data_IF_625679475346
#
_entry.id   IF_625679475346
#
_cell.length_a   1.000
_cell.length_b   1.000
_cell.length_c   1.000
_cell.angle_alpha   90.00
_cell.angle_beta   90.00
_cell.angle_gamma   90.00
#
_symmetry.space_group_name_H-M   'P 1'
#
loop_
_entity.id
_entity.type
_entity.pdbx_description
1 polymer ?
#
# COMPACT_ATOMS: atom_id res chain seq x y z
N UNK A 1 -17.56 -8.87 24.27
CA UNK A 1 -17.62 -7.59 22.74
C UNK A 1 -15.64 -7.40 22.40
N UNK A 2 -15.63 -7.73 21.50
CA UNK A 2 -14.12 -7.51 20.87
C UNK A 2 -13.76 -6.56 21.28
N UNK A 3 -12.61 -6.17 21.40
CA UNK A 3 -11.73 -5.05 21.97
C UNK A 3 -10.79 -4.53 20.14
N UNK A 4 -11.26 -3.43 20.07
CA UNK A 4 -10.90 -3.31 18.98
C UNK A 4 -10.02 -1.55 19.20
N UNK A 5 -8.05 -1.83 19.02
CA UNK A 5 -7.56 -1.01 18.61
C UNK A 5 -7.68 0.00 17.63
N UNK A 6 -8.00 1.10 17.86
CA UNK A 6 -7.99 2.39 17.25
C UNK A 6 -7.00 3.52 17.01
N UNK A 7 -5.95 3.12 15.56
CA UNK A 7 -5.77 3.99 15.13
C UNK A 7 -5.57 5.46 14.30
N UNK A 8 -5.41 6.23 14.45
CA UNK A 8 -5.41 7.72 13.41
C UNK A 8 -4.30 8.11 13.32
N UNK A 9 -4.10 8.30 11.58
CA UNK A 9 -2.77 8.91 11.62
C UNK A 9 -2.96 10.61 10.90
N UNK A 10 -4.21 11.04 11.18
CA UNK A 10 -4.76 11.93 9.87
C UNK A 10 -5.53 11.42 8.86
N UNK A 11 -5.06 12.58 7.59
CA UNK A 11 -5.47 12.72 6.38
C UNK A 11 -7.34 13.34 6.10
N UNK A 12 -7.96 13.03 5.26
CA UNK A 12 -9.05 13.96 4.45
C UNK A 12 -10.36 13.50 5.75
N UNK A 13 -9.99 12.05 6.03
CA UNK A 13 -11.11 11.52 6.84
C UNK A 13 -10.76 12.24 8.64
N UNK A 14 -10.09 12.96 8.61
CA UNK A 14 -9.94 13.77 10.25
C UNK A 14 -9.46 15.32 9.49
N UNK A 15 -10.30 15.56 8.84
CA UNK A 15 -10.18 17.08 7.98
C UNK A 15 -11.50 17.54 8.34
N UNK A 16 -11.58 19.32 7.82
CA UNK A 16 -12.37 20.06 7.08
C UNK A 16 -12.47 20.59 6.62
N UNK A 17 -13.08 20.69 5.32
CA UNK A 17 -13.24 21.98 4.53
C UNK A 17 -13.66 23.55 4.86
N UNK A 18 -12.91 25.09 5.27
CA UNK A 18 -13.03 25.88 4.85
C UNK A 18 -14.10 26.30 3.97
N UNK A 19 -15.28 26.72 4.06
CA UNK A 19 -16.11 27.20 3.69
C UNK A 19 -16.12 28.28 3.05
N UNK A 20 -15.57 29.32 3.38
CA UNK A 20 -14.62 30.51 2.49
C UNK A 20 -13.73 30.81 1.84
N UNK A 21 -12.56 30.13 1.78
CA UNK A 21 -11.59 29.41 0.50
C UNK A 21 -11.53 28.32 0.13
N UNK A 22 -12.51 26.94 0.84
CA UNK A 22 -13.01 25.66 -0.09
C UNK A 22 -11.27 25.03 -0.12
N UNK A 23 -9.98 25.73 1.34
CA UNK A 23 -9.53 24.55 1.37
C UNK A 23 -9.81 23.53 2.83
N UNK A 24 -9.46 22.83 2.10
CA UNK A 24 -9.54 21.10 3.33
C UNK A 24 -7.85 20.82 4.26
N UNK A 25 -8.21 21.25 5.64
CA UNK A 25 -7.52 21.59 6.70
C UNK A 25 -7.57 20.53 7.96
N UNK A 26 -6.78 20.06 8.54
CA UNK A 26 -6.71 19.08 9.18
C UNK A 26 -7.37 19.83 10.76
N UNK A 27 -8.63 19.02 11.15
CA UNK A 27 -8.96 19.55 12.28
C UNK A 27 -8.36 19.60 13.96
N UNK A 28 -8.39 20.83 14.17
CA UNK A 28 -8.32 20.84 15.92
C UNK A 28 -8.34 19.55 16.26
N UNK A 29 -9.84 19.03 16.70
CA UNK A 29 -10.37 18.11 17.13
C UNK A 29 -10.58 17.10 16.16
N UNK A 30 -10.11 15.78 16.17
CA UNK A 30 -10.40 14.61 15.09
C UNK A 30 -11.76 14.67 15.14
N UNK A 31 -12.33 14.76 14.02
CA UNK A 31 -14.24 14.62 13.88
C UNK A 31 -14.77 12.98 14.02
N UNK A 32 -13.42 12.53 13.70
CA UNK A 32 -14.18 10.74 14.21
C UNK A 32 -13.95 10.51 15.58
N UNK A 33 -13.62 11.19 16.46
CA UNK A 33 -14.51 11.20 18.15
C UNK A 33 -15.85 10.94 18.13
N UNK A 34 -16.75 11.48 17.50
CA UNK A 34 -18.24 11.30 17.23
C UNK A 34 -18.78 10.22 16.71
N UNK A 35 -18.13 9.42 16.12
CA UNK A 35 -17.73 8.28 15.01
C UNK A 35 -17.81 6.97 15.93
N UNK A 36 -16.73 7.94 17.15
CA UNK A 36 -16.14 6.64 17.79
C UNK A 36 -17.44 6.30 18.84
N UNK A 37 -18.44 7.01 19.35
CA UNK A 37 -19.38 6.72 20.41
C UNK A 37 -20.12 5.82 18.98
N UNK A 38 -20.55 6.12 18.19
CA UNK A 38 -21.62 4.92 17.11
C UNK A 38 -20.84 3.72 17.50
N UNK A 39 -19.72 3.16 17.32
CA UNK A 39 -19.02 1.76 17.25
C UNK A 39 -18.99 1.26 19.00
N UNK A 40 -19.45 2.05 20.37
CA UNK A 40 -19.28 1.73 21.26
C UNK A 40 -19.83 0.89 21.63
N UNK A 41 -21.27 1.03 20.64
CA UNK A 41 -22.39 0.02 20.88
C UNK A 41 -21.81 -1.72 20.32
N UNK A 42 -20.90 -1.62 19.52
CA UNK A 42 -20.49 -2.57 18.76
C UNK A 42 -18.89 -3.56 19.47
N UNK A 43 -17.83 -2.65 19.84
CA UNK A 43 -16.57 -3.28 19.85
C UNK A 43 -16.35 -2.24 21.49
N UNK A 44 -15.32 -3.45 22.43
CA UNK A 44 -14.53 -2.05 23.39
C UNK A 44 -13.67 -1.33 22.27
N UNK A 45 -13.01 0.05 22.41
CA UNK A 45 -12.64 0.77 22.00
C UNK A 45 -11.00 1.30 22.40
N UNK A 46 -10.05 1.27 21.86
CA UNK A 46 -8.88 1.68 22.53
C UNK A 46 -8.61 2.65 21.27
N UNK A 47 -8.47 4.23 21.54
CA UNK A 47 -8.22 4.94 20.59
C UNK A 47 -6.77 5.71 20.75
N UNK A 48 -6.22 6.00 19.43
CA UNK A 48 -4.89 6.65 19.64
C UNK A 48 -4.56 7.39 18.78
N UNK A 49 -3.97 8.24 18.56
CA UNK A 49 -3.24 9.59 17.73
C UNK A 49 -1.85 9.39 17.58
N UNK A 50 -1.52 8.11 16.34
CA UNK A 50 0.08 8.17 16.01
C UNK A 50 0.42 9.56 15.25
N UNK A 51 -0.55 9.98 14.38
CA UNK A 51 0.17 11.13 13.38
C UNK A 51 -1.16 11.77 13.56
N UNK A 52 -1.04 12.91 12.63
CA UNK A 52 -1.78 14.09 12.40
C UNK A 52 -1.02 14.63 11.21
N UNK A 53 -1.28 13.12 10.28
CA UNK A 53 -0.58 14.13 9.16
C UNK A 53 -1.06 13.96 7.61
N UNK A 54 -1.53 14.76 7.03
CA UNK A 54 -1.68 14.31 5.16
C UNK A 54 -0.84 13.42 4.51
N UNK A 55 -1.93 12.37 4.14
CA UNK A 55 -0.86 11.08 3.33
C UNK A 55 0.37 12.00 2.27
N UNK A 56 0.06 12.67 2.05
CA UNK A 56 1.68 12.57 1.37
C UNK A 56 3.08 12.94 2.09
N UNK A 57 3.13 13.04 3.31
CA UNK A 57 4.24 13.24 4.27
C UNK A 57 3.94 12.06 4.88
N UNK A 58 3.41 11.07 5.00
CA UNK A 58 3.60 9.71 5.27
C UNK A 58 4.62 9.03 4.91
N UNK A 59 6.22 8.65 5.44
CA UNK A 59 7.17 8.21 4.63
C UNK A 59 7.20 6.44 4.98
N UNK A 60 8.29 5.47 4.70
CA UNK A 60 8.56 4.73 5.07
C UNK A 60 9.07 4.06 6.47
N UNK A 61 9.32 5.52 6.86
CA UNK A 61 9.51 5.83 8.66
C UNK A 61 8.42 6.23 9.52
N UNK A 62 7.60 6.43 8.67
CA UNK A 62 6.13 6.44 9.81
C UNK A 62 5.21 5.22 9.72
N UNK A 63 5.45 4.71 8.17
CA UNK A 63 4.77 3.37 8.10
C UNK A 63 5.72 2.31 9.24
N UNK A 64 6.79 2.25 9.10
CA UNK A 64 7.41 1.83 10.29
C UNK A 64 6.95 1.60 11.55
N UNK A 65 6.71 3.14 12.14
CA UNK A 65 6.12 3.45 13.22
C UNK A 65 4.98 2.49 13.69
N UNK A 66 4.19 2.71 12.62
CA UNK A 66 2.72 2.08 12.71
C UNK A 66 2.98 0.88 12.77
N UNK A 67 3.53 -0.07 12.29
CA UNK A 67 4.13 -1.35 12.11
C UNK A 67 4.66 -2.20 13.63
N UNK A 68 5.57 -1.07 14.07
CA UNK A 68 5.75 -1.07 15.41
C UNK A 68 4.89 -1.07 16.54
N UNK A 69 4.17 -0.18 16.77
CA UNK A 69 2.93 0.31 17.25
C UNK A 69 1.60 -0.74 17.62
N UNK A 70 1.73 -1.26 16.28
CA UNK A 70 0.83 -2.53 15.95
C UNK A 70 1.16 -3.86 16.67
N UNK A 71 2.46 -3.75 16.20
CA UNK A 71 3.20 -5.17 16.82
C UNK A 71 2.88 -5.31 18.26
N UNK A 72 3.37 -4.04 19.39
CA UNK A 72 3.61 -3.96 20.21
C UNK A 72 2.26 -4.16 20.81
N UNK A 73 1.33 -3.40 20.47
CA UNK A 73 0.18 -3.91 20.77
C UNK A 73 -0.78 -5.12 21.00
N UNK A 74 -0.12 -6.07 19.91
CA UNK A 74 -0.90 -7.01 19.75
C UNK A 74 -0.25 -8.00 20.64
N UNK A 75 1.22 -8.05 20.82
CA UNK A 75 2.03 -8.57 22.11
C UNK A 75 1.15 -8.24 23.53
N UNK A 76 1.11 -7.00 24.08
CA UNK A 76 0.05 -6.72 24.67
C UNK A 76 -1.15 -8.04 25.06
N UNK A 77 -1.61 -8.69 24.01
CA UNK A 77 -2.68 -9.85 24.08
C UNK A 77 -3.98 -9.05 24.44
N UNK A 78 -4.29 -7.47 24.70
CA UNK A 78 -5.23 -7.38 25.25
C UNK A 78 -6.50 -6.56 24.07
N UNK A 79 -6.08 -7.11 22.68
CA UNK A 79 -6.87 -6.61 21.44
C UNK A 79 -7.29 -7.60 20.48
N UNK A 80 -8.47 -7.63 20.17
CA UNK A 80 -8.94 -8.93 19.04
C UNK A 80 -8.65 -8.08 17.59
N UNK A 81 -8.59 -7.08 17.42
CA UNK A 81 -8.70 -6.35 15.94
C UNK A 81 -7.97 -4.90 16.26
N UNK A 82 -7.43 -4.76 15.22
CA UNK A 82 -6.69 -3.04 15.08
C UNK A 82 -7.81 -2.56 13.39
N UNK A 83 -7.86 -1.12 13.89
CA UNK A 83 -8.54 0.10 12.56
C UNK A 83 -7.53 1.08 12.45
N UNK A 84 -7.09 0.98 11.25
CA UNK A 84 -6.22 2.29 10.98
C UNK A 84 -6.82 3.25 9.84
N UNK A 85 -6.97 4.49 10.58
CA UNK A 85 -7.39 5.95 9.50
C UNK A 85 -6.43 6.17 8.93
N UNK A 86 -6.19 6.58 7.69
CA UNK A 86 -5.40 6.84 6.86
C UNK A 86 -5.55 8.00 5.58
N UNK A 87 -5.01 8.87 5.23
CA UNK A 87 -5.39 9.76 4.30
C UNK A 87 -5.27 9.18 2.97
N UNK A 88 -5.93 8.88 2.01
CA UNK A 88 -6.07 8.21 0.73
C UNK A 88 -4.69 7.97 -0.29
N UNK A 89 -3.89 9.11 -0.39
CA UNK A 89 -3.02 9.30 -1.12
C UNK A 89 -1.97 7.70 -1.23
N UNK A 90 -1.35 7.71 -0.37
CA UNK A 90 -0.61 6.63 -0.04
C UNK A 90 -1.07 5.74 0.76
N UNK A 91 -2.51 5.54 1.45
CA UNK A 91 -2.79 4.31 1.86
C UNK A 91 -2.73 3.32 1.41
N UNK A 92 -2.74 2.45 0.82
CA UNK A 92 -2.59 1.49 -0.33
C UNK A 92 -0.70 1.31 -0.13
N UNK A 93 -0.29 2.24 -0.15
CA UNK A 93 1.67 2.03 -0.02
C UNK A 93 1.77 1.51 1.40
N UNK A 94 1.01 2.23 2.95
CA UNK A 94 0.99 2.30 3.99
C UNK A 94 0.26 0.42 4.47
N UNK A 95 -0.70 0.17 3.71
CA UNK A 95 -1.25 -1.20 3.90
C UNK A 95 -0.43 -2.16 3.65
N UNK A 96 0.23 -1.89 2.50
CA UNK A 96 0.99 -2.79 1.63
C UNK A 96 2.51 -3.03 2.51
N UNK A 97 2.73 -2.24 2.88
CA UNK A 97 3.93 -1.93 3.86
C UNK A 97 3.50 -2.96 5.05
N UNK A 98 2.52 -2.41 5.66
CA UNK A 98 1.86 -3.29 7.19
C UNK A 98 1.97 -4.39 6.42
N UNK A 99 1.36 -5.07 5.67
CA UNK A 99 1.26 -6.19 5.13
C UNK A 99 2.10 -7.54 5.28
N UNK A 100 3.55 -6.54 4.60
CA UNK A 100 4.78 -7.43 4.84
C UNK A 100 5.48 -7.55 5.98
N UNK A 101 5.19 -6.55 7.12
CA UNK A 101 6.17 -6.47 8.12
C UNK A 101 4.98 -6.40 9.39
N UNK A 102 3.94 -7.18 9.28
CA UNK A 102 3.03 -7.55 10.75
C UNK A 102 2.61 -8.57 10.49
N UNK A 103 3.24 -10.12 11.14
CA UNK A 103 2.84 -10.78 10.81
C UNK A 103 1.65 -11.45 12.43
N UNK A 104 0.22 -11.99 11.75
CA UNK A 104 -0.77 -11.90 12.57
C UNK A 104 -1.65 -12.67 12.27
N UNK A 105 -3.18 -13.33 13.33
CA UNK A 105 -4.18 -13.91 12.51
C UNK A 105 -5.07 -12.82 13.06
N UNK A 106 -5.09 -11.55 13.79
CA UNK A 106 -6.21 -10.58 13.90
C UNK A 106 -6.08 -9.89 13.46
N UNK A 107 -7.54 -9.37 12.94
CA UNK A 107 -7.77 -8.60 11.27
C UNK A 107 -7.14 -7.14 11.46
N UNK A 108 -6.28 -6.78 10.83
CA UNK A 108 -6.24 -5.13 10.89
C UNK A 108 -6.91 -4.45 9.72
N UNK A 109 -7.54 -3.71 9.51
CA UNK A 109 -8.32 -3.05 8.32
C UNK A 109 -7.89 -1.67 8.83
N UNK A 110 -7.45 -0.76 7.44
CA UNK A 110 -7.38 0.13 7.03
C UNK A 110 -8.25 1.03 6.49
N UNK A 111 -8.48 2.22 6.36
CA UNK A 111 -10.14 3.02 6.23
C UNK A 111 -9.36 4.20 5.55
N UNK A 112 -10.23 5.31 5.08
CA UNK A 112 -10.01 6.66 5.09
C UNK A 112 -11.54 7.06 4.46
N UNK A 113 -11.04 8.46 3.71
CA UNK A 113 -12.07 9.39 2.91
C UNK A 113 -11.92 9.79 1.95
N UNK A 114 -12.41 10.00 0.87
CA UNK A 114 -12.35 10.98 -0.36
C UNK A 114 -13.10 12.32 0.05
N UNK A 115 -13.97 12.25 1.42
CA UNK A 115 -14.78 13.99 1.12
C UNK A 115 -14.41 14.32 3.16
N UNK A 116 -14.25 15.46 2.89
CA UNK A 116 -13.62 15.81 4.59
C UNK A 116 -15.26 15.82 4.94
N UNK A 117 -14.97 16.22 6.56
CA UNK A 117 -16.15 15.40 7.57
C UNK A 117 -17.24 16.45 7.61
N UNK A 118 -17.28 17.63 6.76
CA UNK A 118 -18.63 18.60 6.72
C UNK A 118 -18.73 18.48 5.52
N UNK A 119 -18.15 18.14 4.53
CA UNK A 119 -18.52 18.21 2.88
C UNK A 119 -20.39 17.23 2.87
N UNK A 120 -21.11 17.50 2.17
CA UNK A 120 -21.87 17.09 1.73
C UNK A 120 -21.92 15.67 1.07
N UNK A 121 -22.27 14.74 1.83
CA UNK A 121 -21.67 13.28 1.60
C UNK A 121 -20.67 12.62 1.75
N UNK A 122 -20.22 13.11 2.88
CA UNK A 122 -19.03 12.91 3.52
C UNK A 122 -18.93 11.37 3.89
N UNK A 123 -17.77 10.50 3.48
CA UNK A 123 -18.06 9.31 3.15
C UNK A 123 -17.03 8.58 4.63
N UNK A 124 -16.41 9.18 5.13
CA UNK A 124 -15.73 8.90 6.46
C UNK A 124 -16.49 7.73 7.59
N UNK A 125 -17.41 8.76 8.24
CA UNK A 125 -18.26 8.45 9.63
C UNK A 125 -18.55 6.70 8.81
N UNK A 126 -18.84 6.21 7.62
CA UNK A 126 -19.60 5.50 6.99
C UNK A 126 -18.37 4.31 6.70
N UNK A 127 -17.39 4.83 5.84
CA UNK A 127 -16.00 3.77 6.27
C UNK A 127 -15.61 3.31 7.33
N UNK A 128 -15.56 4.35 8.18
CA UNK A 128 -15.27 4.52 9.45
C UNK A 128 -15.72 2.62 10.09
N UNK A 129 -17.14 3.12 10.38
CA UNK A 129 -17.72 1.81 10.98
C UNK A 129 -17.76 0.61 10.34
N UNK A 130 -17.92 0.90 9.08
CA UNK A 130 -17.57 -0.34 8.19
C UNK A 130 -16.47 -1.31 7.93
N UNK A 131 -15.52 -0.30 8.83
CA UNK A 131 -13.82 -1.20 8.98
C UNK A 131 -14.07 -1.21 10.34
N UNK A 132 -14.93 -0.97 11.33
CA UNK A 132 -14.96 -1.43 12.37
C UNK A 132 -15.62 -3.22 12.93
N UNK A 133 -16.86 -3.06 11.78
CA UNK A 133 -17.95 -4.24 11.33
C UNK A 133 -16.91 -5.44 10.88
N UNK A 134 -15.98 -4.92 9.34
CA UNK A 134 -15.25 -6.21 9.51
C UNK A 134 -13.82 -6.68 10.41
N UNK A 135 -13.26 -5.75 10.83
CA UNK A 135 -12.62 -5.91 12.07
C UNK A 135 -12.82 -6.69 13.15
N UNK A 136 -14.06 -6.72 13.68
CA UNK A 136 -14.37 -7.66 14.54
C UNK A 136 -15.50 -8.82 13.87
N UNK A 137 -15.38 -8.97 12.68
CA UNK A 137 -16.10 -10.72 11.80
C UNK A 137 -14.59 -11.36 11.97
N UNK A 138 -15.03 -12.56 12.49
CA UNK A 138 -14.33 -13.93 12.86
C UNK A 138 -13.86 -14.06 11.55
N UNK A 139 -14.41 -13.96 10.47
CA UNK A 139 -14.28 -14.74 9.19
C UNK A 139 -13.12 -12.84 8.27
N UNK A 140 -12.96 -12.20 8.81
CA UNK A 140 -11.65 -11.82 8.87
C UNK A 140 -10.49 -11.81 9.05
N UNK A 141 -10.24 -13.01 10.22
CA UNK A 141 -9.27 -13.49 10.53
C UNK A 141 -8.44 -14.01 9.88
N UNK A 142 -7.10 -13.90 9.79
CA UNK A 142 -5.90 -14.46 8.83
C UNK A 142 -5.82 -14.25 7.33
N UNK A 143 -6.25 -13.20 7.03
CA UNK A 143 -6.79 -12.50 5.74
C UNK A 143 -5.58 -11.17 5.26
N UNK A 144 -4.78 -11.23 6.09
CA UNK A 144 -3.62 -10.30 6.19
C UNK A 144 -4.26 -9.13 6.78
N UNK A 145 -3.57 -7.65 5.48
CA UNK A 145 -4.05 -6.91 6.11
C UNK A 145 -5.45 -6.09 5.09
N UNK A 146 -6.39 -5.77 5.81
CA UNK A 146 -7.53 -5.46 5.30
C UNK A 146 -7.31 -3.38 4.42
N UNK A 147 -8.31 -3.42 3.26
CA UNK A 147 -8.30 -1.97 2.57
C UNK A 147 -9.81 -1.90 2.93
N UNK A 148 -10.32 -1.05 3.57
CA UNK A 148 -12.25 -1.18 3.60
C UNK A 148 -12.56 0.22 2.81
N UNK A 149 -13.38 0.44 1.93
CA UNK A 149 -14.03 1.47 1.63
C UNK A 149 -15.15 1.45 0.52
N UNK A 150 -15.54 2.18 0.71
CA UNK A 150 -16.97 1.97 -0.24
C UNK A 150 -17.48 0.49 -0.15
N UNK A 151 -18.14 0.18 0.55
CA UNK A 151 -18.71 -1.04 1.20
C UNK A 151 -17.59 -2.30 0.44
N UNK A 152 -16.71 -1.94 -0.04
CA UNK A 152 -15.79 -3.67 -0.49
C UNK A 152 -14.51 -3.16 0.42
N UNK A 153 -14.00 -4.96 0.55
CA UNK A 153 -12.93 -5.16 1.34
C UNK A 153 -11.95 -5.50 0.25
N UNK A 154 -10.81 -5.27 0.71
CA UNK A 154 -9.65 -5.32 -0.60
C UNK A 154 -8.51 -5.78 0.65
N UNK A 155 -7.76 -7.02 -0.62
CA UNK A 155 -6.34 -7.06 0.35
C UNK A 155 -5.23 -5.58 -0.02
N UNK A 156 -4.76 -5.75 0.56
CA UNK A 156 -3.35 -4.23 0.48
C UNK A 156 -2.61 -4.91 -0.39
N UNK A 157 -2.43 -5.95 -0.60
CA UNK A 157 -1.31 -6.16 -2.13
C UNK A 157 -2.24 -5.93 -3.37
N UNK A 158 -3.41 -5.78 -3.32
CA UNK A 158 -4.39 -5.58 -5.16
C UNK A 158 -5.39 -4.70 -4.93
N UNK A 159 -5.57 -3.51 -3.85
CA UNK A 159 -5.93 -2.56 -3.39
C UNK A 159 -5.14 -1.70 -4.53
N UNK A 160 -5.88 -0.05 -5.34
CA UNK A 160 -5.18 0.87 -5.57
C UNK A 160 -6.19 2.49 -6.10
N UNK A 161 -6.02 3.03 -5.45
CA UNK A 161 -6.40 4.37 -6.18
C UNK A 161 -6.73 4.94 -7.42
N UNK A 162 -7.85 4.30 -8.03
CA UNK A 162 -7.77 4.54 -9.29
C UNK A 162 -8.85 5.98 -9.83
N UNK A 163 -8.85 6.58 -8.79
CA UNK A 163 -9.82 7.89 -9.23
C UNK A 163 -9.11 8.88 -8.11
N UNK A 164 -8.72 10.20 -8.35
CA UNK A 164 -8.54 11.47 -7.64
C UNK A 164 -9.48 12.11 -7.01
N UNK A 165 -10.76 11.82 -6.94
CA UNK A 165 -12.56 12.58 -6.45
C UNK A 165 -13.41 11.44 -5.66
N UNK A 166 -13.62 10.49 -6.17
CA UNK A 166 -14.70 9.70 -6.66
C UNK A 166 -14.65 8.53 -5.18
N UNK A 167 -15.56 8.26 -4.46
CA UNK A 167 -15.85 7.75 -3.72
C UNK A 167 -15.45 6.38 -3.65
N UNK A 168 -15.99 5.84 -4.71
CA UNK A 168 -15.57 4.37 -4.78
C UNK A 168 -14.00 4.26 -5.65
N UNK A 169 -13.29 4.76 -5.24
CA UNK A 169 -11.92 4.62 -6.08
C UNK A 169 -10.93 3.85 -5.44
N UNK A 170 -11.27 3.19 -4.39
CA UNK A 170 -10.43 2.27 -3.93
C UNK A 170 -10.63 0.65 -4.63
N UNK A 171 -9.91 0.25 -5.55
CA UNK A 171 -10.20 -0.76 -6.43
C UNK A 171 -9.21 -1.64 -6.40
N UNK A 172 -9.34 -2.97 -6.96
CA UNK A 172 -8.73 -4.26 -6.72
C UNK A 172 -8.62 -4.94 -8.39
N UNK A 173 -8.07 -3.74 -9.30
CA UNK A 173 -8.70 -4.00 -10.82
C UNK A 173 -8.55 -5.25 -11.53
N UNK A 174 -7.44 -5.94 -10.87
CA UNK A 174 -6.85 -7.37 -11.74
C UNK A 174 -7.97 -8.59 -11.41
N UNK A 175 -8.41 -8.51 -10.04
CA UNK A 175 -8.86 -9.43 -8.93
C UNK A 175 -10.40 -9.58 -8.06
N UNK A 176 -10.71 -7.99 -8.33
CA UNK A 176 -11.72 -7.69 -7.48
C UNK A 176 -11.58 -7.63 -6.32
N UNK A 177 -12.68 -7.22 -5.29
CA UNK A 177 -13.02 -7.00 -3.84
C UNK A 177 -12.84 -8.88 -3.32
N UNK A 178 -12.38 -8.78 -2.15
CA UNK A 178 -12.51 -10.30 -1.63
C UNK A 178 -13.54 -10.11 -1.00
N UNK A 179 -14.12 -9.46 -0.69
CA UNK A 179 -15.72 -9.65 0.54
C UNK A 179 -16.36 -8.02 -0.10
N UNK A 180 -17.39 -8.23 0.73
CA UNK A 180 -18.33 -7.07 1.09
C UNK A 180 -18.80 -7.06 2.41
N UNK A 181 -19.33 -5.29 2.71
CA UNK A 181 -20.40 -5.43 3.50
C UNK A 181 -21.38 -4.42 2.93
N UNK A 182 -22.37 -5.33 4.19
CA UNK A 182 -24.00 -5.32 3.33
C UNK A 182 -24.83 -5.19 4.65
N UNK A 183 -26.12 -4.59 4.67
CA UNK A 183 -27.10 -4.25 5.74
C UNK A 183 -26.91 -5.70 6.50
N UNK A 184 -27.01 -6.68 5.96
CA UNK A 184 -26.95 -8.13 6.95
C UNK A 184 -25.54 -8.53 7.72
N UNK A 185 -24.71 -7.61 6.90
CA UNK A 185 -23.11 -7.93 7.53
C UNK A 185 -22.01 -8.21 6.33
N UNK A 186 -20.78 -8.42 6.77
CA UNK A 186 -19.79 -8.96 6.24
C UNK A 186 -19.90 -10.31 5.29
N UNK A 187 -19.42 -10.19 4.40
CA UNK A 187 -19.48 -11.38 3.27
C UNK A 187 -17.67 -11.10 2.56
N UNK A 188 -17.49 -12.16 2.65
CA UNK A 188 -16.29 -13.12 2.15
C UNK A 188 -16.59 -13.82 0.78
N UNK A 189 -16.05 -13.28 0.08
CA UNK A 189 -16.13 -14.40 -1.28
C UNK A 189 -15.10 -15.28 -1.94
N UNK A 190 -13.54 -14.15 -0.84
CA UNK A 190 -12.19 -14.70 -1.67
C UNK A 190 -11.25 -15.25 -0.53
N UNK A 191 -10.76 -15.51 -0.47
CA UNK A 191 -9.23 -16.00 0.27
C UNK A 191 -7.83 -15.56 -0.11
N UNK A 192 -7.57 -14.58 0.38
CA UNK A 192 -5.79 -14.62 -0.02
C UNK A 192 -4.85 -15.69 -0.10
N UNK A 193 -4.09 -16.03 -0.83
CA UNK A 193 -3.83 -17.57 -0.95
C UNK A 193 -1.93 -17.68 0.15
N UNK A 194 -1.56 -16.66 -0.49
CA UNK A 194 -0.51 -16.21 0.85
C UNK A 194 -0.22 -14.90 1.33
N UNK A 195 0.74 -14.89 2.73
CA UNK A 195 1.14 -13.57 3.28
C UNK A 195 2.82 -13.85 3.40
N UNK A 196 3.25 -12.83 2.55
CA UNK A 196 4.51 -12.42 2.88
C UNK A 196 5.06 -12.04 4.73
N UNK A 197 6.02 -12.40 4.72
CA UNK A 197 6.26 -11.82 6.01
C UNK A 197 7.77 -11.36 6.17
N UNK A 198 8.27 -10.02 6.80
CA UNK A 198 9.98 -9.72 6.45
C UNK A 198 10.00 -9.07 7.75
N UNK A 199 11.26 -9.69 9.16
CA UNK A 199 11.43 -9.26 10.38
C UNK A 199 12.33 -7.54 9.74
N UNK A 200 11.65 -7.03 10.02
CA UNK A 200 12.46 -5.67 9.44
C UNK A 200 11.95 -4.62 10.84
N UNK A 201 13.03 -3.99 11.29
CA UNK A 201 13.20 -3.10 12.93
C UNK A 201 13.60 -1.80 11.83
N UNK A 202 14.49 -1.62 11.49
CA UNK A 202 14.90 -0.19 10.23
C UNK A 202 14.37 -0.35 8.82
N UNK A 203 14.79 0.96 8.65
CA UNK A 203 13.95 1.29 6.89
C UNK A 203 15.23 2.18 6.81
N UNK A 204 16.38 2.01 5.98
CA UNK A 204 17.60 2.64 5.72
C UNK A 204 17.87 2.99 4.47
N UNK A 205 17.12 2.21 3.45
CA UNK A 205 17.60 1.59 1.69
C UNK A 205 16.90 2.81 1.37
N UNK A 206 17.07 3.65 0.12
CA UNK A 206 16.94 4.41 -1.16
C UNK A 206 16.76 4.21 -2.32
N UNK A 207 15.19 3.88 -2.82
CA UNK A 207 14.34 2.87 -3.49
C UNK A 207 13.56 4.28 -4.48
N UNK A 208 14.21 4.36 -5.74
CA UNK A 208 13.68 5.23 -6.80
C UNK A 208 12.75 4.20 -8.06
N UNK A 209 11.31 4.77 -8.33
CA UNK A 209 10.67 4.96 -9.34
C UNK A 209 10.97 5.55 -10.06
N UNK A 210 10.98 4.95 -11.13
CA UNK A 210 10.78 5.69 -12.50
C UNK A 210 9.65 5.24 -13.71
N UNK A 211 8.89 5.63 -14.34
CA UNK A 211 8.31 4.94 -15.24
C UNK A 211 8.28 5.51 -16.84
N UNK A 212 7.95 4.42 -17.27
CA UNK A 212 8.73 4.34 -18.82
C UNK A 212 7.89 5.24 -19.68
N UNK A 213 8.34 5.91 -21.04
CA UNK A 213 7.69 6.56 -21.95
C UNK A 213 8.51 6.29 -22.72
N UNK A 214 7.45 6.69 -24.23
CA UNK A 214 8.07 6.47 -25.63
C UNK A 214 9.31 7.53 -25.50
N UNK A 215 10.05 7.05 -26.54
CA UNK A 215 11.56 8.17 -26.79
C UNK A 215 12.01 8.37 -25.32
N UNK A 216 11.91 7.35 -24.15
CA UNK A 216 12.49 7.23 -23.16
C UNK A 216 14.67 7.28 -23.33
N UNK A 217 15.27 7.42 -22.67
CA UNK A 217 16.68 7.36 -23.62
C UNK A 217 17.28 6.98 -21.81
N UNK A 218 18.78 6.90 -21.44
CA UNK A 218 19.45 6.51 -20.65
C UNK A 218 19.64 7.95 -19.57
N UNK A 219 19.42 8.88 -19.57
CA UNK A 219 19.45 9.81 -19.10
C UNK A 219 19.31 10.31 -17.48
N UNK A 220 17.97 9.43 -17.26
CA UNK A 220 17.43 9.12 -15.98
C UNK A 220 18.01 8.61 -15.21
N UNK A 221 18.66 6.81 -15.87
CA UNK A 221 19.45 6.32 -15.53
C UNK A 221 20.68 5.92 -14.56
N UNK A 222 21.31 7.22 -15.57
CA UNK A 222 22.52 7.65 -15.01
C UNK A 222 22.13 9.01 -13.94
N UNK A 223 21.46 9.61 -13.83
CA UNK A 223 21.14 10.48 -12.98
C UNK A 223 20.61 9.83 -11.70
N UNK A 224 19.96 8.23 -11.12
CA UNK A 224 19.94 7.34 -10.80
C UNK A 224 21.12 6.67 -10.35
N UNK A 225 22.28 6.32 -11.28
CA UNK A 225 22.95 5.77 -11.01
C UNK A 225 24.13 6.83 -9.78
N UNK A 226 24.04 8.40 -10.18
CA UNK A 226 24.91 9.30 -9.35
C UNK A 226 24.52 9.32 -8.07
N UNK A 227 22.58 8.86 -7.46
CA UNK A 227 22.20 9.56 -6.22
C UNK A 227 22.53 8.75 -5.15
N UNK A 228 23.44 7.08 -5.62
CA UNK A 228 23.53 6.16 -4.87
C UNK A 228 22.23 5.75 -3.88
N UNK A 229 21.62 5.11 -4.61
CA UNK A 229 20.66 4.70 -4.76
C UNK A 229 20.77 3.07 -4.15
N UNK A 230 19.82 2.60 -3.02
CA UNK A 230 20.05 1.00 -2.98
C UNK A 230 19.20 0.13 -4.00
N UNK A 231 18.27 0.72 -4.59
CA UNK A 231 17.69 -0.24 -6.07
C UNK A 231 16.42 0.47 -6.28
N UNK A 232 15.91 0.56 -7.65
CA UNK A 232 15.52 0.79 -8.71
C UNK A 232 14.53 0.39 -9.09
N UNK A 233 12.84 0.81 -9.38
CA UNK A 233 11.83 0.35 -9.81
C UNK A 233 11.45 1.07 -11.00
N UNK A 234 11.13 -0.11 -12.42
CA UNK A 234 10.86 0.81 -13.33
C UNK A 234 9.34 0.08 -13.62
N UNK A 235 8.58 1.08 -14.01
CA UNK A 235 7.21 0.69 -14.70
C UNK A 235 7.51 1.06 -15.93
N UNK A 236 7.35 -0.34 -16.50
CA UNK A 236 7.90 -0.42 -17.98
C UNK A 236 6.45 -0.49 -18.93
N UNK A 237 6.75 -0.73 -20.40
CA UNK A 237 5.75 -0.76 -20.99
C UNK A 237 5.05 -2.03 -21.41
N UNK A 238 3.78 -2.25 -21.24
CA UNK A 238 3.18 -3.56 -22.06
C UNK A 238 3.38 -4.12 -20.83
N UNK A 239 3.86 -5.64 -21.47
CA UNK A 239 4.28 -6.93 -20.85
C UNK A 239 5.85 -6.73 -20.34
N UNK A 240 6.45 -5.58 -20.24
CA UNK A 240 7.65 -5.53 -19.53
C UNK A 240 9.14 -5.04 -20.51
N UNK A 241 8.89 -4.27 -21.30
CA UNK A 241 9.19 -3.44 -22.34
C UNK A 241 9.93 -2.06 -22.47
N UNK A 242 11.57 -2.15 -22.59
CA UNK A 242 11.75 -0.65 -22.73
C UNK A 242 12.52 -0.31 -23.74
N UNK A 243 12.34 0.89 -24.05
CA UNK A 243 12.94 1.85 -25.27
C UNK A 243 14.38 1.67 -25.03
N UNK A 244 15.40 1.34 -26.50
CA UNK A 244 16.73 0.58 -26.53
C UNK A 244 17.33 1.48 -25.97
N UNK A 245 17.43 2.76 -26.30
CA UNK A 245 18.11 4.11 -25.65
C UNK A 245 18.23 3.63 -24.40
N UNK A 246 17.37 3.20 -23.01
CA UNK A 246 17.54 2.76 -22.11
C UNK A 246 18.49 1.80 -21.35
N UNK A 247 19.12 1.24 -22.46
CA UNK A 247 19.68 0.03 -22.29
C UNK A 247 21.43 -0.15 -21.29
N UNK A 248 22.01 1.31 -22.24
CA UNK A 248 23.54 1.63 -21.44
C UNK A 248 22.98 1.71 -20.10
N UNK A 249 22.47 2.78 -19.48
CA UNK A 249 22.17 2.97 -18.38
C UNK A 249 21.20 1.62 -17.00
N UNK A 250 20.49 1.17 -17.66
CA UNK A 250 20.34 0.05 -16.78
C UNK A 250 21.58 -0.93 -16.80
N UNK A 251 22.60 -1.15 -17.98
CA UNK A 251 23.46 -2.35 -17.67
C UNK A 251 24.56 -1.36 -16.74
N UNK A 252 24.59 0.41 -16.31
CA UNK A 252 25.40 1.06 -15.77
C UNK A 252 24.88 0.54 -14.26
N UNK A 253 24.11 0.45 -14.00
CA UNK A 253 23.16 0.41 -12.83
C UNK A 253 23.37 -1.27 -12.20
N UNK A 254 23.22 -2.08 -13.29
CA UNK A 254 23.44 -3.19 -13.13
C UNK A 254 25.29 -3.61 -12.66
N UNK A 255 26.17 -3.62 -13.49
CA UNK A 255 27.39 -3.18 -13.19
C UNK A 255 27.76 -2.82 -11.60
N UNK A 256 27.05 -1.70 -11.36
CA UNK A 256 27.31 -1.12 -9.78
C UNK A 256 26.26 -1.79 -8.58
N UNK A 257 26.00 -3.10 -9.16
CA UNK A 257 24.96 -4.05 -7.98
C UNK A 257 23.50 -3.38 -7.87
N UNK A 258 23.29 -2.07 -8.31
CA UNK A 258 21.71 -1.80 -7.92
C UNK A 258 20.94 -3.21 -8.20
N UNK A 259 20.26 -3.67 -7.89
CA UNK A 259 19.10 -4.38 -8.42
C UNK A 259 17.96 -3.71 -8.68
N UNK A 260 17.59 -4.05 -9.95
CA UNK A 260 16.34 -3.51 -10.63
C UNK A 260 15.37 -4.18 -10.73
N UNK A 261 14.35 -3.90 -10.05
CA UNK A 261 12.67 -4.59 -10.52
C UNK A 261 11.77 -3.68 -11.24
N UNK A 262 11.49 -4.52 -12.55
CA UNK A 262 10.32 -4.39 -13.32
C UNK A 262 9.00 -4.82 -13.11
N UNK A 263 7.98 -3.45 -13.33
CA UNK A 263 6.50 -4.05 -13.16
C UNK A 263 5.74 -3.40 -14.26
N UNK A 264 4.93 -3.93 -14.79
CA UNK A 264 3.95 -3.02 -15.92
C UNK A 264 3.68 -1.67 -15.38
N UNK A 265 3.80 -0.71 -16.26
CA UNK A 265 2.92 0.43 -16.30
C UNK A 265 1.16 0.23 -16.29
N UNK A 266 1.18 -0.46 -16.54
CA UNK A 266 -0.90 -1.23 -16.75
C UNK A 266 -1.44 -1.62 -15.52
N UNK A 267 -2.64 -0.76 -15.79
CA UNK A 267 -3.50 -1.79 -14.31
C UNK A 267 -3.46 -2.96 -14.22
N UNK A 268 -3.69 -3.65 -15.55
CA UNK A 268 -3.78 -5.32 -15.21
C UNK A 268 -2.89 -5.86 -15.91
N UNK A 269 -2.70 -7.45 -15.96
CA UNK A 269 -2.02 -8.06 -16.71
C UNK A 269 -0.55 -8.45 -15.91
N UNK A 270 0.45 -9.05 -16.62
CA UNK A 270 1.92 -9.46 -15.68
C UNK A 270 2.95 -9.17 -16.87
N UNK A 271 3.94 -8.72 -16.29
CA UNK A 271 5.59 -8.65 -16.94
C UNK A 271 5.90 -9.55 -17.05
N UNK A 272 5.84 -9.86 -18.38
CA UNK A 272 6.74 -11.12 -18.64
C UNK A 272 7.91 -11.08 -19.76
N UNK A 273 8.79 -11.96 -19.58
CA UNK A 273 10.14 -12.06 -20.60
C UNK A 273 10.33 -12.62 -22.25
N UNK A 274 8.86 -12.48 -22.77
CA UNK A 274 8.30 -13.05 -23.88
C UNK A 274 9.27 -12.56 -25.36
N UNK A 275 9.09 -11.06 -25.33
CA UNK A 275 9.75 -10.34 -26.12
C UNK A 275 11.35 -10.19 -26.50
N UNK A 276 11.60 -10.65 -27.97
CA UNK A 276 13.07 -10.88 -28.08
C UNK A 276 13.83 -9.62 -28.79
N UNK A 277 13.16 -8.82 -29.12
CA UNK A 277 13.94 -7.54 -29.52
C UNK A 277 14.67 -6.94 -28.44
N UNK A 278 15.15 -5.29 -29.25
CA UNK A 278 16.64 -4.98 -28.59
C UNK A 278 15.28 -3.79 -27.23
N UNK A 279 15.83 -4.09 -26.11
CA UNK A 279 14.82 -3.55 -25.42
C UNK A 279 13.46 -4.21 -24.88
N UNK A 280 13.19 -5.77 -25.18
CA UNK A 280 12.14 -6.51 -25.21
C UNK A 280 12.16 -7.13 -23.74
N UNK A 281 11.14 -7.32 -23.21
CA UNK A 281 11.39 -8.25 -21.35
C UNK A 281 12.59 -9.65 -21.76
N UNK A 282 12.57 -10.08 -22.56
CA UNK A 282 13.29 -11.48 -22.47
C UNK A 282 14.64 -11.17 -22.51
N UNK A 283 15.43 -9.95 -23.01
CA UNK A 283 17.36 -9.34 -23.13
C UNK A 283 17.16 -8.39 -21.56
N UNK A 284 15.77 -7.64 -20.86
CA UNK A 284 16.15 -7.22 -19.97
C UNK A 284 16.49 -8.58 -18.99
N UNK A 285 15.67 -9.56 -18.94
CA UNK A 285 15.45 -10.57 -17.57
C UNK A 285 17.19 -11.08 -18.48
N UNK A 286 17.92 -11.67 -19.16
CA UNK A 286 18.90 -12.10 -19.43
C UNK A 286 19.87 -11.14 -18.94
N UNK A 287 19.81 -9.64 -18.86
CA UNK A 287 20.81 -8.86 -17.92
C UNK A 287 20.51 -8.86 -16.82
N UNK A 288 19.44 -9.68 -16.11
CA UNK A 288 19.68 -9.28 -14.35
C UNK A 288 18.49 -8.28 -14.08
N UNK A 289 17.26 -8.14 -15.33
CA UNK A 289 16.47 -7.15 -14.34
C UNK A 289 15.21 -8.56 -13.77
N UNK A 290 14.90 -8.02 -12.20
CA UNK A 290 13.51 -8.76 -11.76
C UNK A 290 12.49 -8.39 -12.40
N UNK A 291 11.52 -9.18 -12.56
CA UNK A 291 10.17 -8.95 -13.09
C UNK A 291 9.16 -9.31 -11.98
N UNK A 292 8.48 -8.63 -11.69
CA UNK A 292 7.08 -8.70 -10.64
C UNK A 292 5.97 -8.82 -11.52
N UNK A 293 5.39 -9.49 -10.49
CA UNK A 293 3.91 -9.64 -10.91
C UNK A 293 2.84 -9.66 -9.96
N UNK A 294 1.70 -8.84 -10.52
CA UNK A 294 0.91 -8.69 -9.57
C UNK A 294 0.73 -7.20 -8.55
N UNK A 295 2.04 -6.43 -9.17
CA UNK A 295 2.69 -5.29 -7.94
C UNK A 295 2.20 -3.86 -9.05
N UNK A 296 1.79 -3.01 -8.47
CA UNK A 296 2.40 -1.47 -9.28
C UNK A 296 3.57 -1.44 -8.87
N UNK A 297 3.94 0.05 -9.62
CA UNK A 297 5.31 0.61 -9.34
C UNK A 297 5.44 0.73 -7.52
N UNK A 298 4.56 1.71 -7.12
CA UNK A 298 4.38 2.11 -6.01
C UNK A 298 4.85 0.94 -4.56
N UNK A 299 3.76 -0.08 -4.78
CA UNK A 299 3.54 -1.06 -4.03
C UNK A 299 5.38 -2.19 -4.12
N UNK A 300 5.57 -2.76 -5.70
CA UNK A 300 7.22 -3.10 -5.79
C UNK A 300 8.30 -1.92 -5.42
N UNK A 301 8.27 -0.75 -5.28
CA UNK A 301 9.13 0.01 -4.37
C UNK A 301 9.01 -0.62 -2.91
N UNK A 302 7.71 -0.86 -2.14
CA UNK A 302 7.42 -0.75 -1.19
C UNK A 302 8.62 -2.04 -0.70
N UNK A 303 7.84 -3.17 -1.49
CA UNK A 303 8.68 -4.65 -1.63
C UNK A 303 9.94 -5.01 -1.75
N UNK A 304 10.69 -3.86 -2.42
CA UNK A 304 11.88 -4.09 -2.65
C UNK A 304 12.85 -3.15 -1.67
N UNK A 305 12.35 -1.91 -0.64
CA UNK A 305 12.69 -1.32 0.35
C UNK A 305 12.70 -2.13 1.21
N UNK A 306 11.70 -3.07 1.47
CA UNK A 306 11.61 -4.02 2.45
C UNK A 306 12.72 -5.28 2.14
N UNK A 307 12.57 -5.84 1.33
CA UNK A 307 13.56 -7.13 1.12
C UNK A 307 14.75 -7.08 1.09
N UNK A 308 15.53 -5.76 0.75
CA UNK A 308 16.77 -5.10 0.95
C UNK A 308 17.18 -5.03 1.95
N UNK A 309 16.25 -4.78 3.35
CA UNK A 309 16.63 -5.11 4.64
C UNK A 309 16.71 -6.28 5.11
N UNK A 310 16.76 -6.97 4.68
CA UNK A 310 17.02 -8.78 4.72
C UNK A 310 17.91 -9.43 3.85
N UNK A 311 17.71 -9.30 2.57
CA UNK A 311 18.86 -9.51 1.78
C UNK A 311 19.36 -8.86 0.44
N UNK A 312 20.38 -8.99 -0.02
CA UNK A 312 21.38 -8.06 -1.24
C UNK A 312 21.25 -9.05 -2.28
N UNK A 313 21.31 -11.18 -1.80
CA UNK A 313 21.04 -11.60 -2.91
C UNK A 313 20.58 -11.27 -4.13
N UNK A 314 20.53 -11.42 -5.26
CA UNK A 314 19.98 -11.28 -6.83
C UNK A 314 18.73 -12.53 -6.92
N UNK A 315 19.09 -13.88 -6.31
CA UNK A 315 18.33 -14.89 -6.67
C UNK A 315 17.51 -15.06 -5.70
N UNK A 316 17.90 -14.61 -4.38
CA UNK A 316 16.82 -14.50 -3.23
C UNK A 316 15.71 -13.04 -3.79
N UNK A 317 16.07 -12.23 -4.17
CA UNK A 317 15.48 -11.28 -4.68
C UNK A 317 14.71 -11.54 -5.89
N UNK A 318 15.00 -12.25 -6.59
CA UNK A 318 14.21 -13.10 -7.90
C UNK A 318 13.00 -13.87 -7.25
N UNK A 319 13.20 -14.83 -6.31
CA UNK A 319 12.51 -15.52 -5.78
C UNK A 319 11.33 -14.70 -4.90
N UNK A 320 11.57 -13.77 -4.20
CA UNK A 320 10.68 -12.76 -3.58
C UNK A 320 9.62 -12.23 -4.41
N UNK A 321 10.26 -11.95 -6.01
CA UNK A 321 9.40 -11.38 -6.52
C UNK A 321 8.50 -12.02 -7.71
N UNK A 322 9.33 -13.40 -7.54
CA UNK A 322 8.23 -14.31 -8.31
C UNK A 322 6.91 -14.85 -8.42
N UNK A 323 6.06 -14.50 -7.11
CA UNK A 323 4.68 -14.69 -6.56
C UNK A 323 3.84 -13.37 -6.83
#
# INVERSE_FOLDING_TARGET
>A
MKTVYILHTGGTISMKEDMASGSVTPDIQNPLHRSTSSVSGMANVIVEEAFHLPSPHITPKEMLILSKKIRDKINEGKIDAVVLTHGTDTLEETAYFLDLTVHTDIPIVLTGAMRSSNEIGSDGPYNFISAVRVAISDDAKGKGILVVMNDEIHTAENVTKTHTSNVATFQSPQYGPIGLITKRGVSFHHMPTEHEFYPVNQIDKQITLLKAYAGMDDHLFQAVASMNVDGLVIEALGQGNLPPLTLPGIQLLLKQKIPIVLVSRCFNGIAQDVYGYEGGGKQLKEMGVIFSNGLNGPKARIKLLVALQVTRNHDELQQLFNH
#
